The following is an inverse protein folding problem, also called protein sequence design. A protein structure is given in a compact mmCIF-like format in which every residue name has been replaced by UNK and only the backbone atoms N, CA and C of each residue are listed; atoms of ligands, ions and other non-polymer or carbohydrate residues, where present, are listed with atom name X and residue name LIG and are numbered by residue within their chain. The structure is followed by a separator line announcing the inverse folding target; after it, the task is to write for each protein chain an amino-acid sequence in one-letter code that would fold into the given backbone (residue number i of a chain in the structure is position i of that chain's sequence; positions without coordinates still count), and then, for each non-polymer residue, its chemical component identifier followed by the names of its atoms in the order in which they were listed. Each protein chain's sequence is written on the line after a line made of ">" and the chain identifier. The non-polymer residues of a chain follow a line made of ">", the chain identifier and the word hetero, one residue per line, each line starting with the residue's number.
data_IF_835631112612
#
_entry.id   IF_835631112612
#
_cell.length_a   1.000
_cell.length_b   1.000
_cell.length_c   1.000
_cell.angle_alpha   90.00
_cell.angle_beta   90.00
_cell.angle_gamma   90.00
#
_symmetry.space_group_name_H-M   'P 1'
#
loop_
_entity.id
_entity.type
_entity.pdbx_description
1 polymer ?
#
# COMPACT_ATOMS: atom_id res chain seq x y z
N UNK A 1 -33.07 14.09 -1.30
CA UNK A 1 -32.12 13.65 -0.38
C UNK A 1 -30.74 13.10 -1.05
N UNK A 2 -29.96 13.50 -1.43
CA UNK A 2 -28.22 13.00 -1.93
C UNK A 2 -28.16 11.92 -0.46
N UNK A 3 -27.53 11.40 -1.31
CA UNK A 3 -27.21 9.64 -0.10
C UNK A 3 -25.79 10.60 0.30
N UNK A 4 -25.15 10.13 1.41
CA UNK A 4 -24.02 10.57 2.06
C UNK A 4 -22.92 10.13 0.97
N UNK A 5 -22.32 10.59 0.69
CA UNK A 5 -21.22 10.17 -0.02
C UNK A 5 -20.37 9.34 0.86
N UNK A 6 -20.72 8.03 0.30
CA UNK A 6 -20.16 6.68 1.71
C UNK A 6 -18.26 6.89 1.38
N UNK A 7 -17.87 6.93 2.44
CA UNK A 7 -16.10 7.34 2.66
C UNK A 7 -15.25 6.61 2.31
N UNK A 8 -14.28 6.80 1.71
CA UNK A 8 -13.28 5.58 0.87
C UNK A 8 -12.98 4.87 2.06
N UNK A 9 -13.27 3.46 1.78
CA UNK A 9 -12.40 2.66 2.38
C UNK A 9 -10.76 3.16 3.30
N UNK A 10 -9.94 3.62 2.59
CA UNK A 10 -8.84 4.39 2.98
C UNK A 10 -9.05 5.45 3.96
N UNK A 11 -10.02 6.10 3.82
CA UNK A 11 -10.75 7.82 4.83
C UNK A 11 -11.06 7.07 5.72
N UNK A 12 -11.39 5.86 6.03
CA UNK A 12 -12.04 5.35 7.05
C UNK A 12 -11.30 4.39 7.96
N UNK A 13 -10.03 3.91 6.93
CA UNK A 13 -9.28 3.12 7.99
C UNK A 13 -8.03 4.07 8.56
N UNK A 14 -7.60 4.84 8.04
CA UNK A 14 -7.04 5.78 8.26
C UNK A 14 -7.58 7.05 9.68
N UNK A 15 -8.68 6.65 10.00
CA UNK A 15 -9.40 7.79 10.58
C UNK A 15 -9.08 7.34 12.29
N UNK A 16 -8.93 8.54 12.56
CA UNK A 16 -8.51 8.21 14.19
C UNK A 16 -9.19 7.66 15.44
N UNK A 17 -10.31 7.46 14.76
CA UNK A 17 -11.78 6.53 15.84
C UNK A 17 -11.78 5.17 15.58
N UNK A 18 -10.74 5.09 14.61
CA UNK A 18 -11.25 3.37 13.40
C UNK A 18 -11.30 2.31 14.82
N UNK A 19 -10.17 2.35 15.84
CA UNK A 19 -10.03 1.53 16.14
C UNK A 19 -10.98 1.90 17.51
N UNK A 20 -12.32 2.87 18.22
CA UNK A 20 -12.83 3.06 18.91
C UNK A 20 -13.85 2.22 19.40
N UNK A 21 -13.97 1.63 20.79
CA UNK A 21 -14.86 0.37 21.29
C UNK A 21 -14.16 -0.61 20.56
N UNK A 22 -12.91 -1.12 20.62
CA UNK A 22 -11.96 -2.64 20.18
C UNK A 22 -12.31 -3.46 21.30
N UNK A 23 -12.33 -3.13 22.55
CA UNK A 23 -12.35 -4.39 23.58
C UNK A 23 -14.09 -4.39 23.58
N UNK A 24 -15.21 -3.91 22.91
CA UNK A 24 -16.21 -4.46 23.10
C UNK A 24 -16.48 -4.65 21.49
N UNK A 25 -15.92 -5.62 20.62
CA UNK A 25 -16.00 -6.16 19.58
C UNK A 25 -16.01 -7.68 19.84
N UNK A 26 -16.48 -8.39 18.53
CA UNK A 26 -15.94 -9.65 18.85
C UNK A 26 -14.48 -10.09 18.05
N UNK A 27 -14.37 -11.38 17.94
CA UNK A 27 -12.79 -11.80 17.60
C UNK A 27 -12.85 -11.94 16.24
N UNK A 28 -14.18 -11.95 15.66
CA UNK A 28 -14.92 -11.92 14.47
C UNK A 28 -14.55 -10.44 13.49
N UNK A 29 -15.17 -9.72 14.43
CA UNK A 29 -14.99 -8.47 13.67
C UNK A 29 -13.59 -8.00 14.20
N UNK A 30 -12.53 -7.83 14.89
CA UNK A 30 -11.19 -7.87 14.88
C UNK A 30 -10.39 -8.24 14.02
N UNK A 31 -10.78 -9.60 13.42
CA UNK A 31 -10.35 -10.24 12.22
C UNK A 31 -10.73 -9.24 11.23
N UNK A 32 -11.78 -9.17 10.65
CA UNK A 32 -12.33 -8.23 9.41
C UNK A 32 -12.07 -7.04 9.32
N UNK A 33 -11.30 -6.25 10.79
CA UNK A 33 -11.31 -4.51 10.55
C UNK A 33 -9.46 -4.54 10.37
N UNK A 34 -8.61 -6.09 10.81
CA UNK A 34 -7.33 -6.28 10.74
C UNK A 34 -7.56 -6.46 8.87
N UNK A 35 -7.88 -7.49 8.60
CA UNK A 35 -8.02 -7.93 7.17
C UNK A 35 -8.14 -6.49 6.16
N UNK A 36 -9.07 -5.74 6.61
CA UNK A 36 -9.65 -4.53 5.71
C UNK A 36 -8.31 -3.48 6.01
N UNK A 37 -7.66 -3.66 7.42
CA UNK A 37 -5.93 -2.60 6.91
C UNK A 37 -5.17 -3.07 6.19
N UNK A 38 -5.09 -4.61 6.13
CA UNK A 38 -3.94 -5.04 5.76
C UNK A 38 -4.41 -5.12 4.10
N UNK A 39 -5.41 -4.99 3.57
CA UNK A 39 -5.79 -4.67 2.43
C UNK A 39 -5.36 -3.38 1.93
N UNK A 40 -5.81 -2.51 2.59
CA UNK A 40 -5.17 -0.61 2.11
C UNK A 40 -3.64 -0.82 2.60
N UNK A 41 -3.54 -1.39 3.41
CA UNK A 41 -1.62 -1.23 3.57
C UNK A 41 -1.03 -1.84 2.02
N UNK A 42 -1.43 -3.11 1.58
CA UNK A 42 -0.83 -3.83 0.76
C UNK A 42 -1.02 -2.66 -0.72
N UNK A 43 -2.15 -2.10 -0.98
CA UNK A 43 -2.28 -1.43 -1.94
C UNK A 43 -1.65 0.01 -1.80
N UNK A 44 -1.17 0.40 -0.59
CA UNK A 44 -0.63 1.76 -0.30
C UNK A 44 1.15 1.07 -0.48
N UNK A 45 1.37 0.67 -0.18
CA UNK A 45 2.64 -0.46 -0.68
C UNK A 45 3.68 -0.33 -1.86
N UNK A 46 2.26 -0.59 -2.82
CA UNK A 46 2.24 -1.05 -3.84
C UNK A 46 2.57 0.45 -4.56
N UNK A 47 1.39 1.37 -4.13
CA UNK A 47 1.23 2.73 -4.96
C UNK A 47 2.93 3.38 -4.32
N UNK A 48 3.29 3.51 -3.15
CA UNK A 48 4.61 4.07 -2.92
C UNK A 48 5.91 3.48 -3.78
N UNK A 49 5.71 1.89 -3.58
CA UNK A 49 7.07 1.69 -4.65
C UNK A 49 7.16 1.76 -5.78
N UNK A 50 5.50 2.56 -6.38
CA UNK A 50 5.66 2.99 -8.08
C UNK A 50 6.16 4.56 -7.73
N UNK A 51 5.74 5.13 -7.02
CA UNK A 51 5.92 6.56 -6.39
C UNK A 51 7.53 7.00 -6.09
N UNK A 52 8.39 5.91 -5.43
CA UNK A 52 9.82 5.88 -5.46
C UNK A 52 10.28 5.13 -6.82
N UNK A 53 9.64 4.43 -7.79
CA UNK A 53 10.74 4.40 -9.00
C UNK A 53 10.51 5.34 -9.37
N UNK A 54 9.15 6.32 -9.67
CA UNK A 54 9.21 7.29 -10.41
C UNK A 54 10.48 8.69 -10.19
N UNK A 55 10.37 8.41 -8.51
CA UNK A 55 11.27 10.09 -8.03
C UNK A 55 12.84 9.15 -8.58
N UNK A 56 13.08 7.98 -8.30
CA UNK A 56 14.37 7.60 -8.68
C UNK A 56 14.57 7.97 -10.31
N UNK A 57 13.69 7.66 -11.08
CA UNK A 57 14.09 8.10 -12.29
C UNK A 57 13.93 9.38 -12.58
N UNK A 58 13.14 10.01 -12.03
CA UNK A 58 13.16 11.78 -12.79
C UNK A 58 14.19 12.35 -11.96
N UNK A 59 14.82 11.91 -10.62
CA UNK A 59 16.01 12.70 -10.01
C UNK A 59 17.25 12.24 -10.72
N UNK A 60 17.31 11.30 -11.55
CA UNK A 60 18.50 10.80 -12.36
C UNK A 60 18.45 11.21 -13.73
N UNK A 61 17.27 11.86 -14.24
CA UNK A 61 17.15 12.54 -15.60
C UNK A 61 17.53 14.09 -15.25
N UNK A 62 16.96 14.90 -14.03
CA UNK A 62 18.15 15.69 -13.40
C UNK A 62 19.20 15.91 -13.12
N UNK A 63 19.29 15.24 -12.58
CA UNK A 63 21.61 14.61 -12.52
C UNK A 63 22.06 14.86 -13.85
N UNK A 64 21.59 13.70 -14.28
CA UNK A 64 21.89 13.63 -15.99
C UNK A 64 21.71 15.19 -16.69
N UNK A 65 21.10 16.33 -16.50
CA UNK A 65 21.17 17.09 -17.30
C UNK A 65 21.99 17.92 -16.12
N UNK A 66 22.07 18.01 -14.90
CA UNK A 66 23.51 18.69 -14.48
C UNK A 66 24.41 18.22 -14.29
N UNK A 67 25.04 17.36 -15.53
CA UNK A 67 26.17 17.42 -15.75
C UNK A 67 27.15 15.43 -15.09
N UNK A 68 25.84 14.98 -14.73
CA UNK A 68 26.18 13.98 -13.27
C UNK A 68 26.19 12.57 -14.01
N UNK A 69 25.28 12.52 -15.95
CA UNK A 69 26.06 10.96 -16.08
C UNK A 69 26.44 10.86 -17.79
N UNK A 70 27.21 10.07 -17.79
CA UNK A 70 27.43 9.48 -19.43
C UNK A 70 26.63 8.32 -19.27
N UNK A 71 25.57 8.43 -20.25
CA UNK A 71 24.78 7.62 -20.85
C UNK A 71 23.29 7.70 -20.79
N UNK A 72 22.64 6.91 -21.75
CA UNK A 72 20.90 6.69 -21.48
C UNK A 72 20.22 6.75 -20.33
N UNK A 73 19.32 7.67 -19.81
CA UNK A 73 18.57 7.50 -18.41
C UNK A 73 18.13 6.11 -18.67
N UNK A 74 17.50 4.96 -19.89
CA UNK A 74 17.26 3.53 -19.94
C UNK A 74 18.50 2.46 -19.68
N UNK A 75 19.48 2.67 -20.20
CA UNK A 75 20.89 1.73 -20.17
C UNK A 75 21.12 1.73 -17.98
N UNK A 76 20.56 3.12 -17.59
CA UNK A 76 20.67 3.00 -15.88
C UNK A 76 19.64 2.54 -14.67
N UNK A 77 18.79 1.91 -15.95
CA UNK A 77 17.46 2.03 -14.78
C UNK A 77 17.24 0.76 -13.69
N UNK A 78 18.38 -0.39 -14.42
CA UNK A 78 18.75 -1.21 -13.82
C UNK A 78 19.29 -0.87 -11.89
N UNK A 79 20.56 0.15 -12.34
CA UNK A 79 21.17 0.40 -11.26
C UNK A 79 20.21 1.89 -10.55
N UNK A 80 19.66 2.53 -11.35
CA UNK A 80 18.41 3.58 -10.49
C UNK A 80 17.37 2.78 -9.60
N UNK A 81 16.89 1.46 -10.56
CA UNK A 81 15.72 0.87 -9.35
C UNK A 81 16.23 0.25 -8.17
N UNK A 82 17.49 -0.02 -8.17
CA UNK A 82 17.61 -1.28 -7.30
C UNK A 82 17.84 -0.44 -5.93
N UNK A 83 17.71 -1.63 -5.23
CA UNK A 83 16.79 -1.15 -3.78
C UNK A 83 18.34 -0.71 -3.03
N UNK A 84 18.16 0.20 -2.15
CA UNK A 84 19.46 0.53 -1.94
C UNK A 84 19.69 -0.21 -0.47
N UNK A 85 20.63 -1.02 0.20
CA UNK A 85 20.44 -2.49 1.03
C UNK A 85 19.98 -1.77 1.98
N UNK A 86 18.89 -1.60 2.67
CA UNK A 86 18.43 -1.15 3.87
C UNK A 86 18.96 -2.01 5.22
N UNK A 87 19.39 -0.63 6.20
CA UNK A 87 20.06 -1.13 7.22
C UNK A 87 19.33 -1.63 8.22
N UNK A 88 19.05 -2.59 8.57
CA UNK A 88 18.49 -3.32 9.88
C UNK A 88 18.10 -4.75 9.58
N UNK A 89 17.90 -5.44 10.88
CA UNK A 89 17.64 -6.92 11.00
C UNK A 89 15.66 -6.76 9.71
N UNK A 90 16.06 -7.87 9.32
CA UNK A 90 14.92 -7.94 8.47
C UNK A 90 14.29 -9.37 9.26
N UNK A 91 13.05 -9.13 9.63
CA UNK A 91 12.02 -10.07 10.12
C UNK A 91 11.58 -11.00 8.48
N UNK A 92 11.47 -12.34 7.92
CA UNK A 92 10.98 -12.52 6.93
C UNK A 92 9.51 -12.68 7.46
N UNK A 93 8.74 -12.12 6.60
CA UNK A 93 7.25 -12.23 6.49
C UNK A 93 6.68 -12.65 4.96
N UNK A 94 5.75 -13.17 4.95
CA UNK A 94 4.83 -13.73 3.85
C UNK A 94 4.15 -12.35 3.49
N UNK A 95 4.83 -12.00 2.62
CA UNK A 95 4.24 -10.76 1.98
C UNK A 95 3.10 -10.85 0.59
N UNK A 96 2.14 -11.37 0.29
CA UNK A 96 2.00 -11.67 -0.45
C UNK A 96 1.83 -9.93 -1.74
N UNK A 97 2.34 -10.90 -3.11
CA UNK A 97 3.05 -9.69 -3.73
C UNK A 97 1.15 -9.17 -3.68
N UNK A 98 0.84 -7.92 -4.15
CA UNK A 98 -0.45 -7.31 -4.39
C UNK A 98 -0.20 -7.05 -5.96
N UNK A 99 -0.90 -7.76 -6.57
CA UNK A 99 -1.06 -7.35 -8.30
C UNK A 99 -2.66 -6.45 -7.95
N UNK A 100 -2.70 -5.27 -8.97
CA UNK A 100 -3.78 -4.41 -8.83
C UNK A 100 -4.85 -5.30 -9.84
N UNK A 101 -4.69 -6.54 -10.53
CA UNK A 101 -5.89 -7.12 -10.49
C UNK A 101 -6.94 -8.02 -10.09
N UNK A 102 -8.15 -7.23 -9.73
CA UNK A 102 -9.16 -8.15 -9.35
C UNK A 102 -10.34 -7.80 -10.33
N UNK A 103 -11.51 -8.63 -10.18
CA UNK A 103 -13.12 -8.72 -10.55
C UNK A 103 -13.06 -7.32 -9.96
N UNK A 104 -12.97 -5.70 -9.37
CA UNK A 104 -12.76 -4.83 -8.68
C UNK A 104 -12.25 -3.68 -9.55
N UNK A 105 -11.87 -4.38 -10.51
CA UNK A 105 -10.95 -2.93 -11.65
C UNK A 105 -9.70 -2.59 -10.96
N UNK A 106 -9.11 -1.72 -11.33
CA UNK A 106 -8.05 -0.66 -10.77
C UNK A 106 -9.51 0.21 -10.15
N UNK A 107 -9.00 0.10 -8.56
CA UNK A 107 -10.45 1.42 -7.65
C UNK A 107 -10.49 2.78 -7.94
N UNK A 108 -10.97 3.41 -8.73
CA UNK A 108 -11.34 4.46 -8.61
C UNK A 108 -10.27 6.07 -7.83
N UNK A 109 -9.76 5.03 -6.98
CA UNK A 109 -8.70 5.53 -6.31
C UNK A 109 -6.82 5.73 -6.51
N UNK A 110 -6.77 4.95 -7.28
CA UNK A 110 -5.82 4.54 -7.90
C UNK A 110 -5.24 6.10 -9.08
N UNK A 111 -5.45 7.40 -8.80
CA UNK A 111 -5.24 7.62 -9.26
C UNK A 111 -4.05 8.59 -9.58
N UNK A 112 -3.50 7.83 -8.57
CA UNK A 112 -1.74 8.47 -7.95
C UNK A 112 -1.06 7.15 -9.56
N UNK A 113 -1.41 5.85 -10.00
CA UNK A 113 -0.91 4.92 -10.82
C UNK A 113 -1.45 5.82 -12.37
N UNK A 114 -2.47 6.35 -12.24
CA UNK A 114 -3.03 6.64 -14.03
C UNK A 114 -2.23 8.12 -14.58
N UNK A 115 -1.72 8.97 -13.50
CA UNK A 115 -1.08 10.26 -13.83
C UNK A 115 0.55 9.95 -14.07
N UNK A 116 0.78 8.76 -14.33
CA UNK A 116 2.71 8.87 -14.52
C UNK A 116 3.08 9.63 -15.95
N UNK A 117 3.58 10.91 -15.43
CA UNK A 117 4.39 11.73 -16.81
C UNK A 117 5.71 11.43 -17.14
N UNK A 118 6.08 10.08 -17.05
CA UNK A 118 7.40 9.51 -17.62
C UNK A 118 7.63 9.57 -18.95
N UNK A 119 7.02 9.37 -19.51
CA UNK A 119 6.95 9.45 -21.26
C UNK A 119 6.90 11.12 -21.22
N UNK A 120 6.71 11.88 -20.52
CA UNK A 120 7.17 13.21 -20.73
C UNK A 120 7.85 14.28 -20.55
N UNK A 121 8.87 13.48 -19.89
CA UNK A 121 10.09 13.71 -19.03
C UNK A 121 10.69 14.26 -20.34
N UNK A 122 11.14 14.01 -21.19
CA UNK A 122 11.99 14.40 -22.46
C UNK A 122 11.32 15.74 -22.79
N UNK A 123 10.29 16.29 -22.63
CA UNK A 123 9.27 17.47 -23.26
C UNK A 123 9.81 18.59 -21.83
N UNK A 124 9.42 18.29 -20.82
CA UNK A 124 9.93 19.39 -19.69
C UNK A 124 11.19 19.91 -19.64
N UNK A 125 11.62 21.48 -19.48
CA UNK A 125 12.59 21.48 -18.73
C UNK A 125 13.41 21.49 -17.32
N UNK A 126 14.35 21.75 -16.88
CA UNK A 126 14.98 21.60 -15.55
C UNK A 126 13.91 22.07 -14.71
N UNK A 127 13.41 23.34 -14.30
CA UNK A 127 12.70 23.71 -13.48
C UNK A 127 11.09 23.13 -13.27
N UNK A 128 10.74 23.16 -14.63
CA UNK A 128 10.05 21.60 -14.44
C UNK A 128 9.64 20.47 -13.54
N UNK A 129 10.99 19.78 -14.35
CA UNK A 129 11.61 18.49 -13.42
C UNK A 129 11.69 18.08 -11.96
N UNK A 130 12.34 20.03 -11.51
CA UNK A 130 12.61 20.07 -10.27
C UNK A 130 11.23 20.13 -9.79
N UNK A 131 10.28 20.61 -10.14
CA UNK A 131 8.46 20.76 -9.51
C UNK A 131 8.15 19.40 -9.09
N UNK A 132 8.35 18.69 -10.31
CA UNK A 132 7.61 17.14 -10.65
C UNK A 132 8.36 16.47 -9.64
N UNK A 133 9.71 16.58 -8.99
CA UNK A 133 10.27 16.10 -7.67
C UNK A 133 9.99 16.46 -6.96
N UNK A 134 9.60 17.55 -6.74
CA UNK A 134 8.69 18.14 -5.23
C UNK A 134 7.56 17.74 -5.28
N UNK A 135 6.43 17.53 -6.19
CA UNK A 135 5.14 17.34 -5.63
C UNK A 135 5.04 15.54 -5.74
N UNK A 136 6.12 14.57 -6.39
CA UNK A 136 6.22 13.53 -6.51
C UNK A 136 6.72 12.90 -4.69
N UNK A 137 7.42 13.92 -4.00
CA UNK A 137 8.43 13.39 -2.91
C UNK A 137 7.00 13.67 -2.32
N UNK A 138 6.73 14.76 -1.92
CA UNK A 138 5.02 15.61 -1.31
C UNK A 138 4.02 14.27 -1.51
N UNK A 139 3.66 13.35 -2.39
CA UNK A 139 2.71 12.21 -2.71
C UNK A 139 3.31 11.02 -1.81
N UNK A 140 4.53 11.10 -1.99
CA UNK A 140 5.05 9.85 -1.34
C UNK A 140 5.02 9.92 0.00
N UNK A 141 5.20 10.92 0.30
CA UNK A 141 5.30 11.42 1.97
C UNK A 141 3.64 11.00 2.33
N UNK A 142 3.07 11.64 1.80
CA UNK A 142 1.78 11.51 2.02
C UNK A 142 1.09 10.29 1.81
N UNK A 143 1.49 8.99 1.01
CA UNK A 143 1.49 7.69 1.06
C UNK A 143 1.88 7.08 2.51
N UNK A 144 3.12 7.13 2.21
CA UNK A 144 4.10 6.61 3.43
C UNK A 144 3.58 7.20 5.14
N UNK A 145 2.44 8.14 5.26
CA UNK A 145 2.08 8.63 6.55
C UNK A 145 0.76 8.22 6.74
N UNK A 146 0.05 7.55 5.92
CA UNK A 146 -1.17 6.72 6.01
C UNK A 146 -1.37 5.41 6.32
N UNK A 147 0.03 4.58 5.22
CA UNK A 147 0.63 3.49 5.61
C UNK A 147 1.17 3.36 7.05
N UNK A 148 1.86 3.99 7.44
CA UNK A 148 1.95 4.01 8.76
C UNK A 148 1.02 3.69 9.87
N UNK A 149 -0.03 4.88 9.60
CA UNK A 149 -1.53 4.60 10.35
C UNK A 149 -1.95 3.24 9.99
N UNK A 150 -2.23 2.98 9.20
CA UNK A 150 -2.60 1.39 9.01
C UNK A 150 -1.86 0.52 9.57
N UNK A 151 -0.49 0.66 9.32
CA UNK A 151 0.27 -0.36 10.02
C UNK A 151 0.02 -0.73 11.84
N UNK A 152 0.14 1.00 12.08
CA UNK A 152 -0.01 1.11 13.67
C UNK A 152 -1.57 0.39 13.90
N UNK A 153 -2.38 0.48 13.47
CA UNK A 153 -3.81 0.01 13.58
C UNK A 153 -3.58 -1.42 12.95
N UNK A 154 -3.05 -2.28 12.35
CA UNK A 154 -2.81 -3.55 11.98
C UNK A 154 -2.43 -4.24 13.61
N UNK A 155 -1.10 -3.80 13.93
CA UNK A 155 -0.43 -4.25 15.38
C UNK A 155 -1.38 -3.76 16.37
N UNK A 156 -1.96 -3.03 16.69
CA UNK A 156 -3.12 -2.83 17.38
C UNK A 156 -4.06 -4.13 17.38
N UNK A 157 -4.89 -4.10 16.30
CA UNK A 157 -5.77 -5.35 16.24
C UNK A 157 -5.30 -6.55 16.60
N UNK A 158 -3.65 -6.54 15.79
CA UNK A 158 -3.30 -8.26 16.38
C UNK A 158 -2.63 -8.59 18.15
N UNK A 159 -2.28 -7.47 18.44
CA UNK A 159 -2.14 -7.46 19.65
C UNK A 159 -3.29 -7.82 20.64
N UNK A 160 -4.66 -7.08 20.14
CA UNK A 160 -5.55 -7.79 20.59
C UNK A 160 -6.64 -8.83 20.57
N UNK A 161 -6.00 -9.31 19.35
CA UNK A 161 -6.73 -10.75 19.02
C UNK A 161 -5.27 -11.90 20.39
N UNK A 162 -3.94 -11.63 19.74
CA UNK A 162 -3.11 -12.30 20.72
C UNK A 162 -3.40 -12.64 22.51
N UNK A 163 -3.90 -11.10 22.86
CA UNK A 163 -4.68 -11.08 24.34
C UNK A 163 -5.91 -11.91 24.36
N UNK A 164 -7.00 -11.88 23.92
CA UNK A 164 -8.08 -13.13 23.61
C UNK A 164 -7.90 -14.26 23.20
N UNK A 165 -6.54 -14.69 22.33
CA UNK A 165 -6.06 -16.11 22.52
C UNK A 165 -5.37 -16.50 23.84
N UNK A 166 -5.22 -15.67 24.43
CA UNK A 166 -4.36 -16.12 25.91
C UNK A 166 -5.48 -15.97 26.76
N UNK A 167 -6.14 -15.22 27.01
CA UNK A 167 -7.44 -15.56 27.85
C UNK A 167 -8.39 -16.55 27.67
N UNK A 168 -8.21 -16.66 26.44
CA UNK A 168 -9.70 -17.82 26.20
C UNK A 168 -10.64 -17.30 25.55
N UNK A 169 -11.06 -16.10 25.12
CA UNK A 169 -12.06 -15.65 24.58
C UNK A 169 -11.96 -15.65 22.96
N UNK A 170 -11.41 -16.52 22.69
CA UNK A 170 -11.39 -16.78 20.82
C UNK A 170 -10.32 -18.04 21.11
N UNK A 171 -11.42 -18.43 20.10
CA UNK A 171 -10.84 -20.69 19.59
C UNK A 171 -9.81 -20.27 18.98
N UNK A 172 -8.95 -21.38 18.45
CA UNK A 172 -8.00 -21.18 17.56
C UNK A 172 -8.85 -22.23 16.96
N UNK A 173 -9.50 -22.81 16.72
CA UNK A 173 -10.80 -23.58 15.50
C UNK A 173 -11.41 -22.21 15.07
N UNK A 174 -12.11 -21.54 15.23
CA UNK A 174 -12.33 -20.29 14.36
C UNK A 174 -11.20 -19.90 13.30
N UNK A 175 -10.15 -19.36 13.88
CA UNK A 175 -9.33 -18.91 12.72
C UNK A 175 -8.64 -19.90 11.36
N UNK A 176 -8.93 -21.28 11.70
CA UNK A 176 -8.88 -21.63 10.40
C UNK A 176 -10.19 -22.46 10.04
N UNK A 177 -11.18 -22.07 10.60
CA UNK A 177 -12.45 -22.90 9.66
C UNK A 177 -12.34 -20.78 8.65
N UNK A 178 -12.45 -20.00 9.34
CA UNK A 178 -12.61 -18.33 8.42
C UNK A 178 -11.03 -18.92 7.69
N UNK A 179 -9.99 -19.35 7.55
CA UNK A 179 -8.94 -19.47 6.42
C UNK A 179 -9.22 -20.30 4.73
N UNK A 180 -10.02 -21.86 5.74
CA UNK A 180 -10.66 -22.31 4.74
C UNK A 180 -12.09 -22.13 4.12
N UNK A 181 -13.00 -21.15 4.42
CA UNK A 181 -14.00 -20.44 3.98
C UNK A 181 -12.95 -19.54 2.55
N UNK A 182 -12.08 -18.98 2.48
CA UNK A 182 -11.57 -18.10 1.92
C UNK A 182 -11.20 -19.05 0.60
N UNK A 183 -10.62 -20.32 0.76
CA UNK A 183 -9.53 -21.15 0.07
C UNK A 183 -11.06 -21.94 -1.16
N UNK A 184 -12.05 -22.09 -0.22
CA UNK A 184 -12.98 -22.91 -0.96
C UNK A 184 -13.58 -22.61 -1.89
N UNK A 185 -14.16 -20.77 -1.87
CA UNK A 185 -15.13 -19.94 -1.78
C UNK A 185 -14.56 -19.67 -3.88
N UNK A 186 -12.98 -19.63 -4.12
CA UNK A 186 -12.08 -19.57 -5.33
C UNK A 186 -12.18 -20.36 -6.45
N UNK A 187 -12.86 -21.87 -5.98
CA UNK A 187 -13.06 -23.26 -7.40
C UNK A 187 -14.21 -22.75 -8.03
N UNK A 188 -14.97 -22.51 -7.46
CA UNK A 188 -16.18 -22.35 -8.20
C UNK A 188 -16.87 -21.56 -9.22
N UNK A 189 -16.00 -20.43 -9.17
CA UNK A 189 -16.26 -19.33 -10.10
C UNK A 189 -16.00 -19.56 -11.52
N UNK A 190 -14.93 -20.77 -11.96
CA UNK A 190 -14.52 -21.01 -13.19
C UNK A 190 -14.50 -22.23 -14.14
N UNK A 191 -16.24 -22.12 -14.17
CA UNK A 191 -17.04 -23.74 -15.32
C UNK A 191 -18.61 -23.24 -15.74
N UNK A 192 -18.43 -22.36 -16.25
CA UNK A 192 -19.68 -22.56 -17.04
C UNK A 192 -19.73 -21.56 -18.55
#
# INVERSE_FOLDING_TARGET
>A
MPEPARRRRIDRVTASDYLDGLDGRTPAQVRTMRDECREEEARLSYARRLLHGQLDIVRAELARRQGGGSGGLVDALSDILADAAQQGPRTARSAPLYVPDGEHGRRRGDRVLDEMPLSRLPDLDDDEIADLVGRLAEEERAISVMRRTILDHVDRLQAELVGRYRSGDARVDEAVTSAVGGIVGDREAGGA
#
